data_IF_382909076363
#
_entry.id   IF_382909076363
#
_cell.length_a   1.000
_cell.length_b   1.000
_cell.length_c   1.000
_cell.angle_alpha   90.00
_cell.angle_beta   90.00
_cell.angle_gamma   90.00
#
_symmetry.space_group_name_H-M   'P 1'
#
loop_
_entity.id
_entity.type
_entity.pdbx_description
1 polymer ?
#
# COMPACT_ATOMS: atom_id res chain seq x y z
N UNK A 1 56.54 -7.09 -4.72
CA UNK A 1 57.18 -8.27 -5.66
C UNK A 1 55.51 -8.82 -5.51
N UNK A 2 54.92 -10.02 -6.36
CA UNK A 2 55.40 -10.13 -8.02
C UNK A 2 54.16 -9.80 -8.74
N UNK A 3 53.72 -9.14 -9.90
CA UNK A 3 52.91 -9.34 -11.37
C UNK A 3 52.16 -10.15 -11.03
N UNK A 4 50.76 -9.62 -11.67
CA UNK A 4 50.32 -8.96 -12.80
C UNK A 4 49.79 -10.27 -13.57
N UNK A 5 48.43 -10.30 -13.86
CA UNK A 5 48.05 -10.66 -14.81
C UNK A 5 46.76 -10.19 -15.17
N UNK A 6 46.82 -9.47 -16.80
CA UNK A 6 45.99 -8.77 -17.49
C UNK A 6 45.12 -9.87 -19.03
N UNK A 7 44.40 -10.04 -18.86
CA UNK A 7 43.70 -10.48 -20.83
C UNK A 7 41.88 -10.54 -20.35
N UNK A 8 41.45 -10.04 -20.26
CA UNK A 8 40.76 -9.44 -21.28
C UNK A 8 40.23 -10.58 -22.70
N UNK A 9 38.99 -10.49 -23.06
CA UNK A 9 38.11 -10.78 -24.36
C UNK A 9 37.17 -11.91 -23.76
N UNK A 10 35.60 -11.18 -24.18
CA UNK A 10 34.95 -11.04 -25.68
C UNK A 10 33.51 -10.77 -25.24
N UNK A 11 32.73 -9.16 -25.62
CA UNK A 11 31.64 -9.09 -25.87
C UNK A 11 30.54 -10.30 -26.81
N UNK A 12 29.82 -10.69 -26.23
CA UNK A 12 28.20 -11.01 -27.11
C UNK A 12 27.68 -10.12 -26.71
N UNK A 13 26.83 -8.91 -27.38
CA UNK A 13 25.59 -8.52 -27.33
C UNK A 13 24.82 -9.26 -28.12
N UNK A 14 23.58 -9.95 -27.88
CA UNK A 14 23.04 -10.88 -28.71
C UNK A 14 21.55 -9.63 -28.99
N UNK A 15 21.82 -9.11 -29.48
CA UNK A 15 20.23 -7.95 -30.01
C UNK A 15 19.36 -9.06 -30.73
N UNK A 16 18.64 -9.18 -30.12
CA UNK A 16 17.16 -9.62 -31.63
C UNK A 16 15.97 -8.68 -30.93
N UNK A 17 16.14 -7.52 -31.50
CA UNK A 17 15.14 -6.82 -32.01
C UNK A 17 13.73 -6.91 -33.15
N UNK A 18 12.60 -7.82 -32.83
CA UNK A 18 11.68 -8.15 -33.66
C UNK A 18 11.35 -6.17 -34.55
N UNK A 19 11.44 -6.42 -35.87
CA UNK A 19 11.01 -4.96 -36.34
C UNK A 19 10.10 -5.86 -37.48
N UNK A 20 8.10 -5.55 -37.60
CA UNK A 20 7.73 -5.43 -38.45
C UNK A 20 7.88 -4.42 -40.05
N UNK A 21 8.25 -5.16 -41.26
CA UNK A 21 7.91 -4.24 -42.37
C UNK A 21 7.62 -3.13 -42.34
N UNK A 22 8.09 -2.48 -43.26
CA UNK A 22 8.02 -0.90 -43.90
C UNK A 22 7.45 -1.08 -45.61
N UNK A 23 7.09 -0.12 -45.99
CA UNK A 23 6.99 0.02 -47.19
C UNK A 23 4.93 1.13 -47.72
N UNK A 24 5.45 1.88 -48.83
CA UNK A 24 6.41 2.80 -48.45
C UNK A 24 5.80 4.55 -48.49
N UNK A 25 6.49 5.82 -48.75
CA UNK A 25 6.02 6.82 -48.71
C UNK A 25 4.82 7.37 -49.42
N UNK A 26 4.13 8.55 -49.60
CA UNK A 26 4.48 9.79 -48.90
C UNK A 26 3.63 10.72 -48.69
N UNK A 27 3.75 12.08 -48.16
CA UNK A 27 2.72 12.87 -47.62
C UNK A 27 2.97 13.94 -46.64
N UNK A 28 3.70 15.29 -46.31
CA UNK A 28 3.20 15.99 -46.31
C UNK A 28 2.78 16.37 -44.66
N UNK A 29 3.31 17.12 -43.54
CA UNK A 29 3.31 18.15 -42.06
C UNK A 29 1.80 18.31 -42.09
N UNK A 30 1.50 18.17 -41.06
CA UNK A 30 0.75 19.07 -39.69
C UNK A 30 0.90 18.99 -38.90
N UNK A 31 1.63 19.89 -38.11
CA UNK A 31 1.63 20.03 -36.50
C UNK A 31 0.24 19.57 -35.82
N UNK A 32 0.65 18.80 -34.22
CA UNK A 32 -0.51 18.29 -33.68
C UNK A 32 0.24 17.02 -33.09
N UNK A 33 0.99 17.62 -31.53
CA UNK A 33 1.23 16.79 -30.66
C UNK A 33 0.48 16.92 -29.90
N UNK A 34 -0.81 15.95 -30.06
CA UNK A 34 -1.78 15.45 -29.02
C UNK A 34 -1.03 14.05 -28.65
N UNK A 35 -0.35 14.02 -27.22
CA UNK A 35 0.00 13.26 -26.54
C UNK A 35 -1.10 12.60 -25.59
N UNK A 36 -2.55 11.83 -26.35
CA UNK A 36 -3.14 11.22 -25.42
C UNK A 36 -2.67 10.66 -24.50
N UNK A 37 -2.18 11.27 -23.17
CA UNK A 37 -2.16 10.36 -21.90
C UNK A 37 -3.27 9.61 -21.76
N UNK A 38 -3.31 9.03 -22.24
CA UNK A 38 -3.88 6.91 -21.63
C UNK A 38 -3.97 7.26 -19.68
N UNK A 39 -4.32 7.92 -19.02
CA UNK A 39 -4.87 7.93 -18.28
C UNK A 39 -5.26 6.78 -17.67
N UNK A 40 -4.63 5.76 -17.14
CA UNK A 40 -5.20 4.69 -16.18
C UNK A 40 -6.05 4.83 -15.48
N UNK A 41 -7.44 4.44 -15.85
CA UNK A 41 -8.48 4.83 -15.05
C UNK A 41 -8.30 3.76 -13.63
N UNK A 42 -7.49 3.71 -12.95
CA UNK A 42 -6.93 2.99 -11.69
C UNK A 42 -7.97 3.18 -10.51
N UNK A 43 -9.05 2.34 -10.87
CA UNK A 43 -9.88 2.60 -9.89
C UNK A 43 -9.66 1.44 -8.45
N UNK A 44 -8.85 2.30 -7.58
CA UNK A 44 -9.13 1.60 -6.38
C UNK A 44 -9.52 2.31 -4.97
N UNK A 45 -8.95 1.70 -3.84
CA UNK A 45 -9.50 2.22 -2.21
C UNK A 45 -9.82 3.87 -2.35
N UNK A 46 -8.17 4.07 -2.51
CA UNK A 46 -7.90 5.24 -2.22
C UNK A 46 -8.78 6.72 -3.21
N UNK A 47 -9.21 6.51 -4.77
CA UNK A 47 -9.67 7.18 -5.65
C UNK A 47 -11.08 7.06 -5.10
N UNK A 48 -11.59 5.72 -5.11
CA UNK A 48 -13.10 4.92 -5.12
C UNK A 48 -14.40 5.19 -3.92
N UNK A 49 -13.21 4.98 -2.91
CA UNK A 49 -14.11 4.80 -1.60
C UNK A 49 -14.47 5.99 -0.55
N UNK A 50 -15.59 6.40 -0.03
CA UNK A 50 -15.38 7.24 1.04
C UNK A 50 -15.02 6.72 2.19
N UNK A 51 -13.77 6.59 2.37
CA UNK A 51 -13.57 5.86 3.92
C UNK A 51 -12.64 6.88 4.67
N UNK A 52 -12.96 8.04 4.34
CA UNK A 52 -13.31 8.56 5.70
C UNK A 52 -14.39 8.67 6.56
N UNK A 53 -13.76 8.25 8.15
CA UNK A 53 -14.58 8.27 9.17
C UNK A 53 -14.07 7.80 10.25
N UNK A 54 -14.67 6.85 11.16
CA UNK A 54 -14.62 6.06 12.74
C UNK A 54 -14.86 4.93 12.66
N UNK A 55 -13.60 3.92 12.36
CA UNK A 55 -13.82 2.61 12.33
C UNK A 55 -13.52 2.10 14.02
N UNK A 56 -14.08 1.18 13.67
CA UNK A 56 -14.20 0.70 15.35
C UNK A 56 -13.59 -1.13 15.72
N UNK A 57 -13.26 -1.86 16.31
CA UNK A 57 -13.41 -3.20 16.68
C UNK A 57 -12.45 -3.76 17.95
N UNK A 58 -12.86 -4.90 18.36
CA UNK A 58 -12.08 -5.89 19.09
C UNK A 58 -10.95 -6.44 18.32
N UNK A 59 -9.58 -5.49 18.49
CA UNK A 59 -8.56 -6.56 17.91
C UNK A 59 -8.02 -7.25 19.12
N UNK A 60 -7.57 -8.71 18.24
CA UNK A 60 -6.75 -9.99 19.72
C UNK A 60 -5.26 -9.64 19.41
N UNK A 61 -5.08 -10.09 20.77
CA UNK A 61 -4.01 -10.02 21.76
C UNK A 61 -2.94 -11.22 21.99
N UNK A 62 -1.89 -11.13 22.17
CA UNK A 62 -1.18 -12.61 22.29
C UNK A 62 -1.58 -13.13 23.92
N UNK A 63 -2.43 -12.23 24.52
CA UNK A 63 -3.15 -12.73 25.59
C UNK A 63 -4.40 -13.19 25.95
N UNK A 64 -5.11 -12.94 24.46
CA UNK A 64 -6.37 -13.44 23.98
C UNK A 64 -7.51 -12.48 24.61
N UNK A 65 -7.35 -11.38 25.50
CA UNK A 65 -8.26 -10.67 25.86
C UNK A 65 -9.00 -9.94 24.89
N UNK A 66 -8.01 -9.54 23.61
CA UNK A 66 -7.77 -8.25 22.69
C UNK A 66 -8.23 -6.82 23.38
N UNK A 67 -8.18 -5.92 22.55
CA UNK A 67 -8.11 -4.17 22.38
C UNK A 67 -9.39 -3.52 21.79
N UNK A 68 -10.05 -3.05 22.74
CA UNK A 68 -10.60 -2.00 21.64
C UNK A 68 -10.13 -0.77 21.31
N UNK A 69 -10.04 -0.76 19.67
CA UNK A 69 -9.38 -0.30 18.82
C UNK A 69 -10.50 0.98 18.31
N UNK A 70 -10.04 2.24 17.91
CA UNK A 70 -10.85 3.16 17.62
C UNK A 70 -9.88 3.97 16.20
N UNK A 71 -9.95 3.97 15.37
CA UNK A 71 -9.25 4.77 14.09
C UNK A 71 -10.14 5.72 13.39
N UNK A 72 -10.07 6.98 13.63
CA UNK A 72 -10.39 8.29 12.59
C UNK A 72 -10.08 8.38 11.59
N UNK A 73 -10.15 8.18 10.96
CA UNK A 73 -9.35 8.91 9.32
C UNK A 73 -9.85 10.01 8.52
N UNK A 74 -8.99 11.43 8.57
CA UNK A 74 -9.23 12.30 7.91
C UNK A 74 -8.40 12.00 6.53
N UNK A 75 -8.84 13.58 6.03
CA UNK A 75 -7.71 14.00 4.58
C UNK A 75 -6.61 13.01 4.74
N UNK A 76 -5.42 13.38 5.42
CA UNK A 76 -3.85 13.07 5.68
C UNK A 76 -3.70 12.19 7.05
N UNK A 77 -4.55 12.36 7.85
CA UNK A 77 -4.36 12.49 9.28
C UNK A 77 -5.06 11.40 9.76
N UNK A 78 -4.64 10.97 10.96
CA UNK A 78 -5.39 10.12 11.90
C UNK A 78 -5.06 10.55 13.48
N UNK A 79 -6.44 10.03 14.04
CA UNK A 79 -6.41 9.50 15.12
C UNK A 79 -7.14 8.07 16.09
N UNK A 80 -6.20 8.00 16.72
CA UNK A 80 -6.24 6.52 17.18
C UNK A 80 -6.47 6.40 18.41
N UNK A 81 -7.57 5.49 19.02
CA UNK A 81 -7.46 5.34 20.44
C UNK A 81 -7.66 3.51 21.07
N UNK A 82 -6.61 2.79 21.63
CA UNK A 82 -6.65 1.86 22.05
C UNK A 82 -6.92 1.27 23.89
N UNK A 83 -8.08 1.18 24.03
CA UNK A 83 -7.76 0.17 25.22
C UNK A 83 -8.01 -1.36 25.41
N UNK A 84 -7.09 -2.00 26.49
CA UNK A 84 -6.84 -3.26 26.71
C UNK A 84 -7.97 -3.47 27.16
N UNK A 85 -8.77 -4.48 27.01
CA UNK A 85 -9.71 -5.54 27.94
C UNK A 85 -9.46 -6.36 29.19
N UNK A 86 -10.00 -5.99 30.40
CA UNK A 86 -9.75 -6.65 31.00
C UNK A 86 -8.33 -6.22 32.33
N UNK A 87 -7.67 -5.47 31.63
CA UNK A 87 -6.18 -4.75 32.63
C UNK A 87 -7.11 -3.71 33.12
N UNK A 88 -8.35 -2.72 33.22
CA UNK A 88 -8.24 -1.69 33.88
C UNK A 88 -7.14 -0.53 33.50
N UNK A 89 -6.64 -0.44 31.95
CA UNK A 89 -5.86 0.41 31.56
C UNK A 89 -6.38 1.53 31.54
N UNK A 90 -5.74 2.96 31.33
CA UNK A 90 -5.60 3.70 30.66
C UNK A 90 -5.80 3.86 28.90
N UNK A 91 -6.83 4.47 28.89
CA UNK A 91 -6.73 4.52 27.27
C UNK A 91 -5.41 4.93 26.65
N UNK A 92 -5.27 4.65 25.89
CA UNK A 92 -3.74 5.22 24.85
C UNK A 92 -4.03 6.01 23.52
N UNK A 93 -3.82 7.17 23.26
CA UNK A 93 -4.09 7.99 22.49
C UNK A 93 -3.09 8.03 21.45
N UNK A 94 -2.98 8.31 20.29
CA UNK A 94 -2.11 8.36 19.16
C UNK A 94 -2.67 9.08 18.23
N UNK A 95 -1.96 10.01 17.19
CA UNK A 95 -2.31 10.89 16.31
C UNK A 95 -1.06 11.27 15.21
N UNK A 96 -1.36 11.27 13.99
CA UNK A 96 -0.68 11.59 12.74
C UNK A 96 -0.73 11.49 11.63
N UNK A 97 0.13 11.64 10.75
CA UNK A 97 -0.60 11.28 9.24
C UNK A 97 0.05 10.04 8.99
N UNK A 98 -1.38 9.37 8.00
CA UNK A 98 -0.78 8.56 7.18
C UNK A 98 -0.34 8.24 5.95
N UNK A 99 -0.17 7.31 5.09
CA UNK A 99 0.61 7.32 3.40
C UNK A 99 -0.02 5.81 2.89
N UNK A 100 -0.48 6.30 1.65
CA UNK A 100 -0.55 5.32 1.01
C UNK A 100 0.28 4.45 -0.07
N UNK A 101 -0.15 3.08 0.03
CA UNK A 101 0.76 2.24 -0.94
C UNK A 101 0.69 2.53 -2.56
N UNK A 102 1.43 1.48 -3.08
CA UNK A 102 1.84 2.18 -3.89
C UNK A 102 0.15 2.14 -5.33
N UNK A 103 -0.25 0.72 -4.24
CA UNK A 103 -1.27 0.51 -5.33
C UNK A 103 -2.89 0.95 -4.94
N UNK A 104 -2.50 1.94 -3.69
CA UNK A 104 -3.62 3.18 -3.34
C UNK A 104 -5.09 2.16 -2.13
N UNK A 105 -4.58 0.86 -2.12
CA UNK A 105 -5.38 -0.23 -1.27
C UNK A 105 -5.26 -0.15 0.21
N UNK A 106 -4.04 0.39 0.80
CA UNK A 106 -3.76 -0.23 2.35
C UNK A 106 -2.70 1.15 2.52
N UNK A 107 -3.44 1.94 3.83
CA UNK A 107 -2.84 3.10 4.53
C UNK A 107 -1.88 2.17 5.80
N UNK A 108 -0.50 3.25 5.40
CA UNK A 108 0.36 3.21 7.13
C UNK A 108 0.13 3.97 8.05
N UNK A 109 -0.05 4.04 9.22
CA UNK A 109 -0.33 5.13 10.02
C UNK A 109 1.41 5.37 10.36
N UNK A 110 1.74 6.53 10.41
CA UNK A 110 2.92 6.88 10.21
C UNK A 110 3.62 6.92 11.82
N UNK A 111 4.30 6.91 12.46
CA UNK A 111 4.87 7.05 13.49
C UNK A 111 3.94 6.20 14.59
N UNK A 112 3.97 4.87 14.14
CA UNK A 112 3.34 3.71 15.14
C UNK A 112 4.55 2.66 14.86
N UNK A 113 4.26 2.03 16.09
CA UNK A 113 5.13 0.58 15.61
C UNK A 113 4.29 -0.22 14.80
N UNK A 114 5.05 -1.23 14.33
CA UNK A 114 4.48 -2.67 13.64
C UNK A 114 3.66 -3.26 14.83
N UNK A 115 2.20 -4.16 14.22
CA UNK A 115 1.92 -3.73 12.78
C UNK A 115 1.18 -2.47 12.80
N UNK A 116 1.39 -1.49 12.03
CA UNK A 116 0.58 -0.49 11.89
C UNK A 116 -0.22 -0.02 10.45
N UNK A 117 0.02 -1.21 9.82
CA UNK A 117 -0.35 -1.42 7.92
C UNK A 117 -2.10 -1.35 8.00
N UNK A 118 -3.12 -0.81 7.23
CA UNK A 118 -4.45 -1.27 7.42
C UNK A 118 -4.93 -1.38 5.76
N UNK A 119 -5.17 -2.35 5.22
CA UNK A 119 -6.12 -2.64 4.26
C UNK A 119 -7.48 -2.01 4.37
N UNK A 120 -7.82 -1.30 3.34
CA UNK A 120 -8.86 0.10 3.09
C UNK A 120 -10.03 -1.18 1.74
N UNK A 121 -11.01 -1.14 3.03
CA UNK A 121 -12.09 -1.65 1.73
C UNK A 121 -13.64 -1.28 2.47
N UNK A 122 -14.30 -1.16 1.63
CA UNK A 122 -15.71 -0.35 1.97
C UNK A 122 -15.79 -0.69 3.29
N UNK A 123 -16.43 0.87 3.99
CA UNK A 123 -16.64 0.53 5.33
C UNK A 123 -15.64 -0.04 6.39
N UNK A 124 -14.34 -0.70 5.97
CA UNK A 124 -13.28 -1.19 6.93
C UNK A 124 -12.34 -1.09 6.77
N UNK A 125 -11.40 -1.16 7.98
CA UNK A 125 -10.34 -0.90 8.47
C UNK A 125 -9.64 -2.41 8.52
N UNK A 126 -8.43 -3.46 7.46
CA UNK A 126 -8.15 -4.78 8.23
C UNK A 126 -6.39 -4.56 8.22
N UNK A 127 -6.41 -4.39 9.59
CA UNK A 127 -5.20 -4.92 10.04
C UNK A 127 -4.30 -5.62 9.57
N UNK A 128 -2.88 -5.45 9.34
CA UNK A 128 -2.36 -6.41 8.47
C UNK A 128 -1.23 -6.70 9.61
N UNK A 129 -0.55 -7.84 9.02
CA UNK A 129 0.16 -8.89 9.51
C UNK A 129 1.74 -7.87 9.76
N UNK A 130 2.86 -8.07 10.53
CA UNK A 130 3.55 -7.18 10.84
C UNK A 130 4.66 -6.74 9.45
N UNK A 131 4.66 -7.70 8.43
CA UNK A 131 5.01 -7.74 7.30
C UNK A 131 3.84 -7.38 6.32
N UNK A 132 2.71 -6.67 6.33
CA UNK A 132 1.68 -6.09 5.52
C UNK A 132 0.95 -7.27 4.95
N UNK A 133 1.02 -8.59 5.05
CA UNK A 133 -0.11 -9.14 4.74
C UNK A 133 -1.40 -9.29 5.35
N UNK A 134 -2.15 -10.12 4.56
CA UNK A 134 -3.81 -9.95 5.20
C UNK A 134 -3.43 -11.42 5.97
N UNK A 135 -3.78 -11.51 6.76
CA UNK A 135 -4.22 -12.58 7.76
C UNK A 135 -5.15 -13.39 7.31
N UNK A 136 -4.42 -14.75 7.02
CA UNK A 136 -5.59 -15.61 6.78
C UNK A 136 -6.28 -16.87 7.97
N UNK A 137 -6.83 -17.19 7.57
CA UNK A 137 -7.32 -18.43 8.55
C UNK A 137 -8.98 -18.19 9.29
N UNK A 138 -9.49 -19.05 10.29
CA UNK A 138 -10.42 -18.94 11.38
C UNK A 138 -10.19 -17.38 12.11
N UNK A 139 -8.88 -16.57 12.14
CA UNK A 139 -9.01 -15.47 12.92
C UNK A 139 -9.25 -14.09 12.23
N UNK A 140 -9.21 -14.25 10.69
CA UNK A 140 -9.25 -13.25 9.30
C UNK A 140 -10.34 -11.90 9.70
N UNK A 141 -11.47 -12.44 10.39
CA UNK A 141 -12.26 -11.56 11.11
C UNK A 141 -12.21 -10.95 11.70
N UNK A 142 -11.70 -11.15 12.86
CA UNK A 142 -11.10 -10.40 13.65
C UNK A 142 -9.99 -9.75 14.31
N UNK A 143 -9.61 -8.99 12.74
CA UNK A 143 -8.59 -7.92 12.27
C UNK A 143 -9.26 -7.14 11.74
N UNK A 144 -10.55 -6.79 11.78
CA UNK A 144 -11.84 -5.94 10.95
C UNK A 144 -11.98 -4.84 11.90
N UNK A 145 -11.81 -3.89 11.46
CA UNK A 145 -12.39 -2.40 12.53
C UNK A 145 -13.25 -2.02 11.62
N UNK A 146 -14.52 -1.78 12.11
CA UNK A 146 -16.16 -1.21 10.91
C UNK A 146 -16.35 0.07 11.18
N UNK A 147 -16.76 1.18 10.34
CA UNK A 147 -17.16 2.05 9.98
C UNK A 147 -18.88 2.80 10.56
#
# INVERSE_FOLDING_TARGET
MKKGIVLIFALALFSCNNKPKEGPADGAVLEGADTVTVVADEHNAMNSLDYKGVYKGVLPTASGSGMDVMIELSDSTYNKKILYVGKGDKAIYTKGAYSWNKEGNTITLEGEDKPNQYFVGENTLTQLDIDGNKIKGEIEEDYILRK
#
